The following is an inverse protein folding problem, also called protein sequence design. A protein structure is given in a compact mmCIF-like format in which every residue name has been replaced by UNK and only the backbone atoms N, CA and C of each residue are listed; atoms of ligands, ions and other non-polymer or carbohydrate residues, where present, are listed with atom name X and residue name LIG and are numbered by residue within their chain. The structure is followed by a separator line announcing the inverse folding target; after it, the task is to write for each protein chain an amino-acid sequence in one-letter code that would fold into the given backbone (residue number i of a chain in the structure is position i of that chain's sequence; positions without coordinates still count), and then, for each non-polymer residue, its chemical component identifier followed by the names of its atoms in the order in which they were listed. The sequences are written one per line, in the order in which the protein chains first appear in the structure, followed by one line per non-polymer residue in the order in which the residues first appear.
data_IF_146855332840
#
_entry.id   IF_146855332840
#
_cell.length_a   1.000
_cell.length_b   1.000
_cell.length_c   1.000
_cell.angle_alpha   90.00
_cell.angle_beta   90.00
_cell.angle_gamma   90.00
#
_symmetry.space_group_name_H-M   'P 1'
#
loop_
_entity.id
_entity.type
_entity.pdbx_description
1 polymer ?
#
# COMPACT_ATOMS: atom_id res chain seq x y z
N UNK A 1 19.75 -13.58 10.19
CA UNK A 1 19.93 -12.46 9.29
C UNK A 1 18.84 -11.54 9.52
N UNK A 2 18.87 -10.48 9.57
CA UNK A 2 17.69 -9.53 9.40
C UNK A 2 16.93 -9.81 8.37
N UNK A 3 15.87 -9.55 8.68
CA UNK A 3 14.81 -9.43 7.69
C UNK A 3 14.82 -8.28 7.01
N UNK A 4 14.12 -7.91 5.90
CA UNK A 4 13.64 -6.56 5.32
C UNK A 4 12.15 -6.37 5.04
N UNK A 5 11.70 -5.59 5.76
CA UNK A 5 10.08 -5.27 5.23
C UNK A 5 10.09 -3.85 4.50
N UNK A 6 9.94 -3.65 3.67
CA UNK A 6 8.94 -2.68 3.32
C UNK A 6 7.51 -1.70 3.56
N UNK A 7 7.62 -0.50 3.50
CA UNK A 7 6.24 0.10 3.94
C UNK A 7 6.25 1.08 2.93
N UNK A 8 5.68 0.69 1.95
CA UNK A 8 5.27 2.08 0.90
C UNK A 8 3.83 2.60 1.75
N UNK A 9 3.86 3.86 1.99
CA UNK A 9 2.96 5.00 2.79
C UNK A 9 3.41 4.93 4.17
N UNK A 10 4.42 5.06 4.57
CA UNK A 10 4.31 5.14 6.03
C UNK A 10 4.69 6.11 6.35
N UNK A 11 2.71 5.93 7.10
CA UNK A 11 1.94 7.04 7.64
C UNK A 11 1.65 6.82 9.24
N UNK A 12 0.57 6.78 9.78
CA UNK A 12 0.32 6.15 11.07
C UNK A 12 0.08 4.44 11.28
N UNK A 13 -0.29 4.10 10.48
CA UNK A 13 -0.27 2.75 10.05
C UNK A 13 0.95 1.78 10.31
N UNK A 14 1.81 2.51 9.35
CA UNK A 14 3.29 1.95 9.45
C UNK A 14 3.65 1.88 10.86
N UNK A 15 3.40 3.44 11.44
CA UNK A 15 4.25 3.46 12.28
C UNK A 15 3.82 2.10 14.01
N UNK A 16 2.63 2.46 13.33
CA UNK A 16 1.98 1.27 14.72
C UNK A 16 2.53 -0.48 14.00
N UNK A 17 2.20 -0.94 12.59
CA UNK A 17 3.05 -1.99 12.27
C UNK A 17 4.86 -1.85 12.98
N UNK A 18 5.55 -0.56 12.33
CA UNK A 18 6.86 -0.83 13.06
C UNK A 18 6.78 -1.14 14.51
N UNK A 19 6.31 -0.53 15.67
CA UNK A 19 6.04 -0.65 16.91
C UNK A 19 6.01 -2.06 17.17
N UNK A 20 5.09 -3.13 16.33
CA UNK A 20 4.96 -4.52 16.69
C UNK A 20 5.97 -5.46 16.72
N UNK A 21 6.78 -5.16 15.17
CA UNK A 21 8.07 -5.92 15.20
C UNK A 21 9.26 -5.91 15.70
N UNK A 22 9.72 -7.00 16.16
CA UNK A 22 10.98 -6.92 16.84
C UNK A 22 12.68 -6.34 16.12
N UNK A 23 13.57 -6.10 16.75
CA UNK A 23 14.80 -5.83 16.20
C UNK A 23 15.46 -6.87 14.82
N UNK A 24 14.85 -8.01 14.35
CA UNK A 24 15.06 -9.05 13.68
C UNK A 24 14.64 -8.07 12.37
N UNK A 25 13.59 -7.35 12.26
CA UNK A 25 12.93 -6.65 11.14
C UNK A 25 13.76 -5.09 11.22
N UNK A 26 14.33 -5.45 9.87
CA UNK A 26 14.82 -3.80 8.73
C UNK A 26 13.71 -3.31 8.42
N UNK A 27 13.34 -1.86 8.47
CA UNK A 27 12.40 -1.66 8.41
C UNK A 27 12.77 -0.69 7.21
N UNK A 28 11.95 -0.52 5.83
CA UNK A 28 12.43 0.70 4.62
C UNK A 28 11.29 1.40 4.64
N UNK A 29 11.28 2.09 4.51
CA UNK A 29 10.03 3.35 4.19
C UNK A 29 9.94 4.28 2.98
N UNK A 30 8.53 4.57 2.86
CA UNK A 30 8.84 5.54 1.37
C UNK A 30 7.60 6.33 1.87
N UNK A 31 7.79 6.92 1.03
CA UNK A 31 6.89 8.65 1.88
C UNK A 31 7.16 9.66 1.03
N UNK A 32 6.45 10.43 0.46
CA UNK A 32 6.53 12.00 -0.52
C UNK A 32 6.76 12.86 0.76
N UNK A 33 7.25 12.83 1.95
CA UNK A 33 7.43 13.84 2.55
C UNK A 33 8.30 12.91 3.90
N UNK A 34 9.54 11.98 3.99
CA UNK A 34 9.97 11.06 4.58
C UNK A 34 10.75 11.89 5.80
N UNK A 35 10.20 11.82 6.64
CA UNK A 35 10.54 11.98 8.33
C UNK A 35 11.61 11.06 8.97
N UNK A 36 12.20 11.72 9.38
CA UNK A 36 14.10 10.56 9.90
C UNK A 36 13.25 9.92 11.73
N UNK A 37 12.95 9.02 11.65
CA UNK A 37 12.54 8.02 12.93
C UNK A 37 13.75 6.45 12.81
N UNK A 38 13.89 6.14 14.56
CA UNK A 38 14.78 5.55 14.98
C UNK A 38 14.46 4.18 14.13
N UNK A 39 15.70 3.53 14.01
CA UNK A 39 15.16 2.09 13.87
C UNK A 39 14.35 1.84 11.84
N UNK A 40 14.23 2.97 11.35
CA UNK A 40 13.44 3.50 10.19
C UNK A 40 14.98 3.55 8.61
N UNK A 41 14.24 2.97 7.85
CA UNK A 41 15.14 3.65 6.77
C UNK A 41 14.39 4.19 5.86
N UNK A 42 14.38 5.60 5.95
CA UNK A 42 13.42 6.33 5.17
C UNK A 42 13.32 7.32 4.12
N UNK A 43 13.18 7.13 2.79
CA UNK A 43 13.49 7.29 1.70
C UNK A 43 11.87 8.30 0.78
N UNK A 44 12.49 8.92 -0.17
CA UNK A 44 11.58 10.61 -0.72
C UNK A 44 11.37 9.02 -2.04
N UNK A 45 9.75 8.87 -2.05
CA UNK A 45 9.04 8.58 -3.46
C UNK A 45 7.56 9.18 -3.72
N UNK A 46 7.43 10.04 -4.32
CA UNK A 46 6.25 10.00 -5.12
C UNK A 46 5.87 8.83 -6.24
N UNK A 47 4.92 8.04 -5.69
CA UNK A 47 4.94 6.97 -6.77
C UNK A 47 3.79 7.25 -7.47
N UNK A 48 2.61 8.69 -7.50
CA UNK A 48 1.88 9.06 -8.36
C UNK A 48 2.40 9.74 -9.07
N UNK A 49 3.86 10.29 -9.70
CA UNK A 49 4.38 10.84 -10.50
C UNK A 49 4.90 10.13 -12.05
N UNK A 50 5.00 8.88 -11.78
CA UNK A 50 5.47 8.00 -12.73
C UNK A 50 6.67 7.78 -12.75
N UNK A 51 7.82 8.40 -12.05
CA UNK A 51 9.09 7.82 -11.73
C UNK A 51 9.24 6.41 -10.91
N UNK A 52 9.97 5.74 -11.10
CA UNK A 52 10.49 4.76 -10.92
C UNK A 52 11.08 4.91 -9.64
N UNK A 53 11.47 3.88 -8.73
CA UNK A 53 11.98 4.09 -7.31
C UNK A 53 13.09 3.08 -7.26
N UNK A 54 14.42 3.10 -7.18
CA UNK A 54 15.41 2.23 -7.73
C UNK A 54 15.71 1.56 -6.02
N UNK A 55 15.41 0.59 -6.04
CA UNK A 55 15.92 -0.39 -4.35
C UNK A 55 16.87 -1.34 -4.42
N UNK A 56 17.84 -0.81 -5.46
CA UNK A 56 19.46 -1.31 -5.07
C UNK A 56 19.89 -2.90 -5.25
N UNK A 57 18.99 -3.39 -5.68
CA UNK A 57 18.89 -4.57 -5.60
C UNK A 57 18.85 -5.60 -4.17
N UNK A 58 17.92 -4.62 -2.95
CA UNK A 58 17.54 -4.94 -1.89
C UNK A 58 16.53 -6.28 -2.12
N UNK A 59 16.46 -7.19 -1.13
CA UNK A 59 15.38 -8.11 -1.45
C UNK A 59 14.25 -8.35 -0.17
N UNK A 60 13.19 -7.98 0.08
CA UNK A 60 12.35 -7.84 0.90
C UNK A 60 11.39 -9.03 1.68
N UNK A 61 11.41 -9.30 3.00
CA UNK A 61 10.62 -10.85 2.76
C UNK A 61 9.12 -10.12 3.16
N UNK A 62 8.59 -9.23 3.28
CA UNK A 62 7.32 -8.50 2.83
C UNK A 62 7.47 -7.23 2.62
N UNK A 63 6.21 -6.86 1.36
CA UNK A 63 6.12 -5.76 0.94
C UNK A 63 4.24 -5.12 2.04
N UNK A 64 4.69 -3.98 2.11
CA UNK A 64 3.32 -3.64 2.78
C UNK A 64 3.07 -2.27 2.18
N UNK A 65 1.94 -2.44 1.27
CA UNK A 65 1.36 -1.30 1.10
C UNK A 65 0.00 -0.15 1.54
N UNK A 66 0.38 0.89 1.70
CA UNK A 66 -0.71 1.60 2.56
C UNK A 66 -0.88 2.89 1.29
N UNK A 67 -2.08 2.55 0.74
CA UNK A 67 -2.59 3.65 -0.12
C UNK A 67 -3.28 4.15 0.24
N UNK A 68 -3.54 6.10 -0.18
CA UNK A 68 -4.20 7.00 0.26
C UNK A 68 -4.61 7.69 -0.85
N UNK A 69 -5.89 8.62 -0.86
CA UNK A 69 -6.07 8.92 -2.28
C UNK A 69 -5.28 10.09 -2.08
N UNK A 70 -4.59 11.29 -3.05
CA UNK A 70 -4.16 12.26 -3.24
C UNK A 70 -5.03 13.67 -3.31
N UNK A 71 -6.02 13.59 -3.08
CA UNK A 71 -7.18 14.30 -2.77
C UNK A 71 -8.39 13.54 -2.76
N UNK A 72 -9.61 14.59 -1.98
CA UNK A 72 -11.21 13.12 -1.46
C UNK A 72 -12.04 13.37 -2.47
N UNK A 73 -12.03 13.85 -3.83
CA UNK A 73 -12.61 13.58 -5.05
C UNK A 73 -12.17 12.20 -5.49
N UNK A 74 -13.50 12.28 -6.76
CA UNK A 74 -12.78 10.95 -7.34
C UNK A 74 -11.63 10.80 -8.19
N UNK A 75 -11.16 11.65 -8.40
CA UNK A 75 -10.09 11.63 -9.33
C UNK A 75 -8.82 11.43 -8.61
N UNK A 76 -9.00 12.33 -6.88
CA UNK A 76 -7.94 11.92 -5.64
C UNK A 76 -7.47 10.48 -5.73
N UNK A 77 -8.89 9.94 -5.86
CA UNK A 77 -9.33 8.80 -5.41
C UNK A 77 -8.10 7.46 -6.59
N UNK A 78 -8.62 7.84 -7.61
CA UNK A 78 -8.07 7.13 -9.18
C UNK A 78 -6.62 7.58 -8.24
N UNK A 79 -6.27 8.85 -8.69
CA UNK A 79 -4.67 8.75 -8.68
C UNK A 79 -3.67 7.90 -7.53
N UNK A 80 -4.30 8.16 -5.94
CA UNK A 80 -3.66 7.30 -5.06
C UNK A 80 -4.36 5.71 -4.91
N UNK A 81 -4.69 5.31 -5.43
CA UNK A 81 -5.33 3.47 -5.56
C UNK A 81 -4.71 3.15 -6.91
N UNK A 82 -5.49 3.42 -8.01
CA UNK A 82 -5.16 3.41 -9.56
C UNK A 82 -4.01 3.17 -10.25
N UNK A 83 -3.53 4.80 -10.33
CA UNK A 83 -2.76 5.28 -10.96
C UNK A 83 -1.64 4.98 -10.31
N UNK A 84 -1.47 5.19 -9.26
CA UNK A 84 -0.39 4.67 -7.85
C UNK A 84 0.22 3.00 -8.04
N UNK A 85 -0.92 2.17 -7.60
CA UNK A 85 -0.40 0.79 -8.23
C UNK A 85 -0.01 0.45 -9.14
N UNK A 86 -0.08 1.04 -10.51
CA UNK A 86 -0.03 1.01 -11.34
C UNK A 86 1.73 1.27 -11.49
N UNK A 87 2.17 2.26 -10.97
CA UNK A 87 4.20 2.61 -10.86
C UNK A 87 4.34 1.89 -9.95
N UNK A 88 3.96 1.65 -8.74
CA UNK A 88 4.39 0.79 -7.85
C UNK A 88 4.45 -0.58 -8.63
N UNK A 89 3.66 -1.11 -9.14
CA UNK A 89 4.04 -2.57 -9.69
C UNK A 89 5.04 -2.45 -10.62
N UNK A 90 4.99 -1.26 -11.35
CA UNK A 90 6.18 -1.04 -12.15
C UNK A 90 7.20 -1.08 -12.05
N UNK A 91 8.03 -0.69 -10.60
CA UNK A 91 8.60 -0.61 -9.87
C UNK A 91 9.48 -1.79 -9.34
N UNK A 92 8.34 -2.24 -8.68
CA UNK A 92 8.78 -3.81 -8.37
C UNK A 92 8.83 -4.83 -9.02
N UNK A 93 9.13 -4.76 -10.32
CA UNK A 93 8.93 -5.93 -11.63
C UNK A 93 10.27 -6.53 -11.57
N UNK A 94 11.28 -5.94 -11.08
CA UNK A 94 12.82 -6.38 -10.81
C UNK A 94 13.61 -6.30 -8.56
N UNK A 95 11.94 -6.52 -8.39
CA UNK A 95 12.25 -6.35 -6.79
C UNK A 95 12.01 -8.13 -6.76
N UNK A 96 12.85 -8.36 -5.55
CA UNK A 96 12.59 -9.91 -5.07
C UNK A 96 11.69 -9.79 -3.52
N UNK A 97 10.98 -10.40 -3.62
CA UNK A 97 9.79 -9.77 -2.32
C UNK A 97 8.84 -11.36 -2.38
N UNK A 98 8.99 -11.98 -1.18
CA UNK A 98 8.76 -13.19 -0.60
C UNK A 98 6.93 -12.78 -0.64
N UNK A 99 6.10 -11.42 -0.29
CA UNK A 99 5.20 -11.60 0.57
C UNK A 99 4.44 -10.38 0.70
N UNK A 100 3.36 -9.68 -0.57
CA UNK A 100 2.89 -8.60 -0.54
C UNK A 100 1.62 -8.20 0.11
N UNK A 101 1.54 -7.22 1.27
CA UNK A 101 0.19 -6.74 2.07
C UNK A 101 -0.31 -6.03 1.69
N UNK A 102 -1.05 -5.49 1.26
CA UNK A 102 -1.83 -4.14 0.91
C UNK A 102 -3.12 -4.15 1.16
N UNK A 103 -3.29 -2.38 2.10
CA UNK A 103 -4.58 -2.18 2.83
C UNK A 103 -5.24 -1.80 2.09
N UNK A 104 -6.44 -2.51 2.06
CA UNK A 104 -7.59 -2.07 1.46
C UNK A 104 -8.68 -1.21 2.40
N UNK A 105 -10.39 -0.94 2.20
CA UNK A 105 -11.02 -0.36 3.08
C UNK A 105 -12.49 -1.09 2.80
N UNK A 106 -12.91 -1.05 4.20
CA UNK A 106 -14.43 -1.21 4.17
C UNK A 106 -15.75 -1.40 3.59
N UNK A 107 -14.81 0.56 2.67
CA UNK A 107 -16.22 0.90 1.50
C UNK A 107 -16.13 0.48 0.53
N UNK A 108 -15.63 -0.87 0.20
CA UNK A 108 -16.15 -2.44 -1.16
C UNK A 108 -17.29 -2.73 -0.89
N UNK A 109 -17.75 -2.52 0.86
CA UNK A 109 -19.13 -2.88 1.02
C UNK A 109 -19.98 -2.12 0.81
N UNK A 110 -21.44 -2.25 0.23
CA UNK A 110 -22.37 -1.00 0.15
C UNK A 110 -23.29 -1.04 1.44
N UNK A 111 -23.36 0.67 1.69
CA UNK A 111 -24.21 0.84 2.46
C UNK A 111 -25.68 -0.41 2.84
N UNK A 112 -25.88 -1.26 1.84
CA UNK A 112 -27.32 -1.99 1.93
C UNK A 112 -26.60 -2.99 2.55
N UNK A 113 -25.57 -3.60 2.36
CA UNK A 113 -24.56 -4.74 2.64
C UNK A 113 -24.69 -4.63 4.38
N UNK A 114 -25.39 -6.00 4.91
CA UNK A 114 -25.37 -5.81 6.63
C UNK A 114 -24.93 -7.21 7.04
N UNK A 115 -24.93 -7.05 8.19
CA UNK A 115 -24.54 -8.12 8.89
C UNK A 115 -23.09 -8.44 9.38
N UNK A 116 -22.42 -9.88 9.23
CA UNK A 116 -21.06 -10.17 9.05
C UNK A 116 -20.55 -10.70 7.45
N UNK A 117 -19.85 -9.47 7.56
CA UNK A 117 -19.19 -9.68 6.22
C UNK A 117 -17.98 -10.31 5.96
N UNK A 118 -17.53 -11.22 5.15
CA UNK A 118 -16.48 -11.37 4.88
C UNK A 118 -15.76 -10.93 3.61
N UNK A 119 -14.13 -11.94 3.33
CA UNK A 119 -14.01 -11.80 2.18
C UNK A 119 -14.24 -12.24 0.93
N UNK A 120 -15.67 -13.08 0.83
CA UNK A 120 -16.33 -14.39 0.20
C UNK A 120 -17.33 -13.46 -0.30
N UNK A 121 -17.96 -12.77 -0.03
CA UNK A 121 -19.20 -11.82 0.23
C UNK A 121 -19.13 -10.91 -1.47
N UNK A 122 -20.12 -10.96 -2.26
CA UNK A 122 -20.05 -9.89 -3.45
C UNK A 122 -19.62 -8.53 -3.02
N UNK A 123 -18.61 -7.80 -3.78
CA UNK A 123 -18.93 -6.57 -3.55
C UNK A 123 -19.70 -5.68 -3.54
N UNK A 124 -20.68 -4.53 -3.23
CA UNK A 124 -21.31 -3.88 -3.58
C UNK A 124 -21.30 -2.44 -3.14
N UNK A 125 -20.23 -1.89 -3.90
CA UNK A 125 -20.01 -0.44 -2.99
C UNK A 125 -21.11 0.95 -3.65
N UNK A 126 -21.57 1.42 -2.72
CA UNK A 126 -22.24 2.48 -2.94
C UNK A 126 -21.95 3.72 -3.42
N UNK A 127 -20.35 4.39 -3.50
CA UNK A 127 -20.07 5.60 -3.88
C UNK A 127 -18.83 5.39 -5.18
N UNK A 128 -17.90 6.20 -5.33
CA UNK A 128 -17.07 6.01 -6.46
C UNK A 128 -16.04 5.69 -5.34
N UNK A 129 -15.96 6.04 -4.04
CA UNK A 129 -14.61 5.26 -3.69
C UNK A 129 -14.60 4.03 -2.87
N UNK A 130 -15.85 3.29 -3.12
CA UNK A 130 -15.82 2.15 -2.88
C UNK A 130 -15.61 1.29 -4.25
N UNK A 131 -16.19 1.92 -5.33
CA UNK A 131 -16.30 1.69 -6.64
C UNK A 131 -14.48 1.44 -6.62
N UNK A 132 -13.72 2.49 -6.36
CA UNK A 132 -12.60 2.70 -6.88
C UNK A 132 -11.37 1.54 -6.08
N UNK A 133 -12.03 1.28 -4.79
CA UNK A 133 -11.17 0.90 -4.20
C UNK A 133 -11.14 -0.65 -4.43
N UNK A 134 -12.56 -1.32 -5.15
CA UNK A 134 -12.86 -2.32 -5.52
C UNK A 134 -12.21 -3.08 -6.57
N UNK A 135 -11.80 -1.67 -7.44
CA UNK A 135 -11.53 -1.84 -8.76
C UNK A 135 -9.64 -1.97 -8.72
N UNK A 136 -9.20 -1.12 -7.24
CA UNK A 136 -7.84 -1.62 -6.65
C UNK A 136 -7.56 -2.62 -6.20
N UNK A 137 -8.26 -3.74 -5.78
CA UNK A 137 -8.50 -4.91 -5.21
C UNK A 137 -8.46 -6.19 -6.53
N UNK A 138 -9.15 -5.75 -7.61
CA UNK A 138 -8.83 -6.65 -8.43
C UNK A 138 -7.48 -6.75 -9.48
N UNK A 139 -7.78 -5.31 -9.68
CA UNK A 139 -5.70 -5.27 -9.88
C UNK A 139 -4.58 -5.81 -9.27
N UNK A 140 -4.64 -5.69 -7.56
CA UNK A 140 -4.08 -6.72 -6.84
C UNK A 140 -3.75 -8.01 -7.08
N UNK A 141 -4.68 -8.71 -6.79
CA UNK A 141 -5.06 -10.22 -7.62
C UNK A 141 -4.71 -10.40 -9.18
N UNK A 142 -4.03 -9.35 -9.57
CA UNK A 142 -3.41 -9.66 -11.23
C UNK A 142 -1.94 -9.63 -11.03
N UNK A 143 -1.42 -8.96 -9.38
CA UNK A 143 0.05 -8.45 -9.95
C UNK A 143 0.80 -9.77 -9.20
#
# INVERSE_FOLDING_TARGET
MSKNILIIGFGDIGRRVKSKLDDKYQVYALNRNPKKEDGVKSFYWDWTSGNNFNFKGIMFDSIILIPKPSNMNEDGYRIGFIKALANINNSLLNVDFHKLIAISSTRVYGSEQHGMLNENIELLPSDFRGSIIKDYEKLLNKT
#
